data_IF_397501194917
#
_entry.id   IF_397501194917
#
_cell.length_a   1.000
_cell.length_b   1.000
_cell.length_c   1.000
_cell.angle_alpha   90.00
_cell.angle_beta   90.00
_cell.angle_gamma   90.00
#
_symmetry.space_group_name_H-M   'P 1'
#
loop_
_entity.id
_entity.type
_entity.pdbx_description
1 polymer ?
#
# COMPACT_ATOMS: atom_id res chain seq x y z
N UNK A 1 -3.25 -36.31 -49.53
CA UNK A 1 -4.12 -35.52 -48.38
C UNK A 1 -3.24 -34.87 -47.84
N UNK A 2 -3.48 -33.45 -48.84
CA UNK A 2 -3.18 -31.71 -48.60
C UNK A 2 -3.35 -31.71 -47.00
N UNK A 3 -1.97 -30.50 -46.72
CA UNK A 3 -2.13 -29.48 -45.89
C UNK A 3 -2.58 -28.09 -46.33
N UNK A 4 -3.58 -27.21 -45.77
CA UNK A 4 -2.47 -25.82 -46.27
C UNK A 4 -2.38 -25.44 -45.09
N UNK A 5 -0.68 -25.03 -45.29
CA UNK A 5 -0.15 -23.41 -44.80
C UNK A 5 -1.39 -22.72 -44.65
N UNK A 6 -1.20 -21.37 -44.18
CA UNK A 6 -0.38 -19.75 -44.72
C UNK A 6 -0.10 -19.27 -43.47
N UNK A 7 1.41 -18.72 -43.99
CA UNK A 7 1.78 -17.06 -43.49
C UNK A 7 1.10 -16.21 -44.21
N UNK A 8 1.45 -14.94 -43.51
CA UNK A 8 1.86 -13.97 -43.70
C UNK A 8 1.49 -12.55 -44.17
N UNK A 9 2.12 -11.85 -44.13
CA UNK A 9 2.15 -9.85 -44.97
C UNK A 9 1.21 -8.94 -44.19
N UNK A 10 2.28 -8.05 -43.54
CA UNK A 10 2.51 -6.75 -43.48
C UNK A 10 2.59 -6.32 -44.72
N UNK A 11 2.29 -4.80 -45.23
CA UNK A 11 2.59 -4.45 -46.11
C UNK A 11 3.08 -2.79 -45.53
N UNK A 12 4.08 -2.30 -46.07
CA UNK A 12 4.39 -0.88 -45.66
C UNK A 12 4.50 -0.62 -47.31
N UNK A 13 3.74 1.29 -47.24
CA UNK A 13 4.62 1.83 -48.75
C UNK A 13 4.13 3.28 -48.28
N UNK A 14 5.49 4.67 -47.79
CA UNK A 14 5.93 4.84 -48.97
C UNK A 14 5.38 5.85 -49.40
N UNK A 15 6.56 7.30 -49.08
CA UNK A 15 5.77 8.48 -48.98
C UNK A 15 6.00 9.09 -50.99
N UNK A 16 4.76 9.95 -50.98
CA UNK A 16 5.08 10.88 -52.27
C UNK A 16 4.50 12.31 -52.42
N UNK A 17 5.72 13.25 -52.17
CA UNK A 17 5.42 14.76 -52.28
C UNK A 17 4.68 15.43 -53.61
N UNK A 18 4.26 16.52 -53.17
CA UNK A 18 3.53 17.07 -53.63
C UNK A 18 2.81 18.72 -52.85
N UNK A 19 3.02 19.72 -52.91
CA UNK A 19 2.78 21.53 -52.79
C UNK A 19 3.23 21.99 -54.30
N UNK A 20 2.16 23.26 -54.12
CA UNK A 20 1.03 23.89 -53.60
C UNK A 20 -0.06 24.37 -54.49
N UNK A 21 -0.73 25.16 -53.95
CA UNK A 21 -1.34 26.25 -54.31
C UNK A 21 -2.33 26.69 -53.64
N UNK A 22 -2.76 28.08 -53.23
CA UNK A 22 -3.39 28.89 -52.16
C UNK A 22 -5.37 28.43 -52.68
N UNK A 23 -6.24 28.56 -51.78
CA UNK A 23 -7.39 28.85 -51.97
C UNK A 23 -8.03 28.77 -49.87
N UNK A 24 -8.24 30.11 -50.18
CA UNK A 24 -9.18 30.72 -48.78
C UNK A 24 -10.62 30.10 -48.60
N UNK A 25 -10.69 29.53 -47.61
CA UNK A 25 -11.86 29.07 -46.71
C UNK A 25 -11.93 28.82 -45.53
N UNK A 26 -12.78 29.79 -45.46
CA UNK A 26 -13.19 29.58 -43.29
C UNK A 26 -13.39 28.27 -42.92
N UNK A 27 -12.92 27.82 -41.80
CA UNK A 27 -13.24 26.73 -40.97
C UNK A 27 -13.95 27.14 -40.12
N UNK A 28 -14.95 26.67 -39.86
CA UNK A 28 -15.89 26.88 -38.87
C UNK A 28 -15.63 25.92 -37.53
N UNK A 29 -15.16 26.16 -36.80
CA UNK A 29 -14.88 25.81 -35.50
C UNK A 29 -16.22 25.20 -34.31
N UNK A 30 -16.98 24.38 -34.38
CA UNK A 30 -18.10 24.28 -33.21
C UNK A 30 -17.41 24.27 -31.87
N UNK A 31 -18.50 25.70 -31.99
CA UNK A 31 -18.26 25.79 -30.12
C UNK A 31 -19.20 24.75 -29.68
N UNK A 32 -19.35 24.40 -29.18
CA UNK A 32 -19.73 23.53 -28.02
C UNK A 32 -18.83 23.28 -26.78
N UNK A 33 -19.12 24.24 -25.71
CA UNK A 33 -18.86 24.32 -24.12
C UNK A 33 -17.84 23.50 -23.50
N UNK A 34 -17.37 24.37 -23.68
CA UNK A 34 -16.71 24.82 -22.04
C UNK A 34 -16.96 23.82 -20.66
N UNK A 35 -16.74 23.34 -20.04
CA UNK A 35 -17.01 23.23 -18.92
C UNK A 35 -16.17 23.05 -18.36
N UNK A 36 -16.77 24.49 -16.87
CA UNK A 36 -15.94 25.13 -16.00
C UNK A 36 -16.03 24.08 -14.83
N UNK A 37 -14.54 23.76 -14.25
CA UNK A 37 -14.59 22.46 -12.95
C UNK A 37 -14.99 23.62 -12.15
N UNK A 38 -16.45 23.61 -11.72
CA UNK A 38 -16.91 23.73 -10.40
C UNK A 38 -16.55 22.83 -9.95
N UNK A 39 -15.84 22.63 -8.45
CA UNK A 39 -15.67 22.22 -7.02
C UNK A 39 -16.92 22.53 -6.66
N UNK A 40 -17.79 21.63 -6.53
CA UNK A 40 -18.92 21.15 -5.42
C UNK A 40 -19.52 20.18 -5.83
N UNK A 41 -19.39 18.63 -5.53
CA UNK A 41 -20.37 17.62 -5.29
C UNK A 41 -19.54 16.49 -5.11
N UNK A 42 -19.59 16.10 -3.43
CA UNK A 42 -18.99 15.33 -2.73
C UNK A 42 -20.02 13.51 -3.43
N UNK A 43 -20.93 13.47 -3.85
CA UNK A 43 -22.29 12.91 -3.66
C UNK A 43 -22.20 12.12 -5.84
N UNK A 44 -21.12 12.15 -6.28
CA UNK A 44 -21.03 11.08 -7.43
C UNK A 44 -20.21 9.52 -6.57
N UNK A 45 -20.83 9.05 -5.90
CA UNK A 45 -20.20 7.81 -5.88
C UNK A 45 -21.01 6.89 -6.79
N UNK A 46 -20.35 6.38 -7.42
CA UNK A 46 -21.22 5.30 -7.81
C UNK A 46 -21.51 3.92 -7.00
N UNK A 47 -22.83 4.07 -7.35
CA UNK A 47 -23.79 2.93 -6.75
C UNK A 47 -24.09 1.80 -7.35
N UNK A 48 -23.13 0.92 -7.10
CA UNK A 48 -22.86 -0.57 -8.27
C UNK A 48 -24.13 -1.51 -7.56
N UNK A 49 -24.89 -2.51 -8.41
CA UNK A 49 -25.95 -2.94 -8.04
C UNK A 49 -25.63 -4.54 -6.88
N UNK A 50 -26.08 -4.04 -5.64
CA UNK A 50 -25.92 -5.61 -4.75
C UNK A 50 -26.04 -6.84 -5.35
N UNK A 51 -25.15 -7.60 -5.77
CA UNK A 51 -25.38 -9.14 -5.82
C UNK A 51 -26.19 -9.21 -4.67
N UNK A 52 -27.24 -10.23 -5.21
CA UNK A 52 -27.94 -10.98 -4.34
C UNK A 52 -27.60 -12.14 -2.97
N UNK A 53 -26.03 -12.19 -3.43
CA UNK A 53 -25.26 -13.34 -2.45
C UNK A 53 -24.19 -12.66 -1.84
N UNK A 54 -24.60 -12.21 -0.73
CA UNK A 54 -23.13 -11.63 0.08
C UNK A 54 -22.41 -12.82 0.72
N UNK A 55 -21.55 -12.35 1.45
CA UNK A 55 -20.67 -13.30 1.49
C UNK A 55 -21.36 -13.85 2.90
N UNK A 56 -20.95 -15.04 3.50
CA UNK A 56 -21.67 -15.73 4.61
C UNK A 56 -21.55 -14.56 6.17
N UNK A 57 -22.34 -14.16 6.35
CA UNK A 57 -22.25 -13.82 8.26
C UNK A 57 -21.35 -14.27 9.06
N UNK A 58 -20.23 -13.63 9.28
CA UNK A 58 -19.32 -13.81 10.14
C UNK A 58 -20.00 -14.80 11.53
N UNK A 59 -19.37 -15.84 11.68
CA UNK A 59 -20.11 -16.50 12.77
C UNK A 59 -19.76 -16.03 14.12
N UNK A 60 -20.57 -15.22 14.04
CA UNK A 60 -21.23 -15.21 15.90
C UNK A 60 -21.42 -15.99 16.85
N UNK A 61 -20.12 -15.97 18.00
CA UNK A 61 -20.03 -16.84 19.29
C UNK A 61 -21.62 -16.22 20.03
N UNK A 62 -22.25 -17.52 20.67
CA UNK A 62 -23.65 -16.85 21.09
C UNK A 62 -23.46 -16.21 22.24
N UNK A 63 -24.06 -14.97 22.06
CA UNK A 63 -24.43 -13.51 22.80
C UNK A 63 -23.64 -13.58 24.13
N UNK A 64 -21.60 -13.57 23.98
CA UNK A 64 -21.50 -12.39 24.69
C UNK A 64 -21.66 -11.08 24.83
N UNK A 65 -22.50 -10.28 26.06
CA UNK A 65 -23.39 -9.08 25.58
C UNK A 65 -21.37 -8.21 25.48
N UNK A 66 -21.54 -8.07 24.16
CA UNK A 66 -20.83 -6.30 24.15
C UNK A 66 -21.40 -5.52 24.91
N UNK A 67 -21.03 -5.12 26.32
CA UNK A 67 -21.30 -4.46 27.02
C UNK A 67 -21.67 -2.86 26.43
N UNK A 68 -22.22 -2.57 26.70
CA UNK A 68 -23.05 -1.03 26.10
C UNK A 68 -22.12 0.00 27.23
N UNK A 69 -21.67 0.64 25.96
CA UNK A 69 -20.46 1.79 26.41
C UNK A 69 -21.27 2.54 27.31
N UNK A 70 -21.38 2.75 28.26
CA UNK A 70 -22.38 3.90 29.39
C UNK A 70 -21.31 4.95 29.55
N UNK A 71 -21.25 6.53 29.12
CA UNK A 71 -20.08 6.95 29.17
C UNK A 71 -20.23 7.95 30.45
N UNK A 72 -19.46 6.93 31.46
CA UNK A 72 -19.18 7.50 32.57
C UNK A 72 -18.34 6.57 33.30
N UNK A 73 -16.81 6.23 33.72
CA UNK A 73 -16.12 5.82 34.35
C UNK A 73 -15.84 4.15 34.43
N UNK A 74 -15.67 3.83 32.94
CA UNK A 74 -15.29 2.29 32.56
C UNK A 74 -13.91 2.43 31.91
N UNK A 75 -13.25 1.30 31.20
CA UNK A 75 -12.01 0.89 30.77
C UNK A 75 -12.13 1.15 29.66
N UNK A 76 -11.33 2.28 29.13
CA UNK A 76 -11.20 2.84 28.03
C UNK A 76 -11.58 2.53 26.69
N UNK A 77 -12.29 2.87 26.25
CA UNK A 77 -13.16 2.40 24.44
C UNK A 77 -12.39 1.83 23.71
N UNK A 78 -11.26 2.23 23.57
CA UNK A 78 -9.93 1.41 22.94
C UNK A 78 -9.95 0.08 23.19
N UNK A 79 -9.79 -0.30 25.00
CA UNK A 79 -9.30 -1.47 25.01
C UNK A 79 -10.83 -2.28 24.87
N UNK A 80 -12.14 -1.85 25.27
CA UNK A 80 -13.18 -2.68 24.82
C UNK A 80 -13.25 -3.10 23.67
N UNK A 81 -12.86 -2.43 22.24
CA UNK A 81 -13.05 -2.58 21.63
C UNK A 81 -12.07 -3.11 20.65
N UNK A 82 -10.90 -3.28 21.10
CA UNK A 82 -9.20 -4.60 20.88
C UNK A 82 -9.77 -5.77 21.16
N UNK A 83 -10.61 -5.76 22.50
CA UNK A 83 -11.02 -7.21 23.18
C UNK A 83 -12.17 -7.59 22.32
N UNK A 84 -12.92 -7.13 21.73
CA UNK A 84 -14.34 -7.39 20.51
C UNK A 84 -13.55 -7.64 19.40
N UNK A 85 -12.83 -6.94 18.92
CA UNK A 85 -11.73 -7.35 17.70
C UNK A 85 -11.18 -8.66 17.27
N UNK A 86 -10.57 -8.76 18.46
CA UNK A 86 -10.02 -10.12 18.78
C UNK A 86 -10.57 -11.11 18.91
N UNK A 87 -11.80 -10.98 19.76
CA UNK A 87 -12.64 -12.03 19.51
C UNK A 87 -13.56 -12.46 18.35
N UNK A 88 -13.62 -11.80 17.21
CA UNK A 88 -14.72 -11.93 16.56
C UNK A 88 -14.30 -11.24 14.99
N UNK A 89 -13.51 -9.99 15.37
CA UNK A 89 -13.04 -8.86 13.81
C UNK A 89 -13.61 -8.03 13.70
N UNK A 90 -13.47 -6.79 13.24
CA UNK A 90 -14.37 -5.82 12.73
C UNK A 90 -15.55 -5.88 12.24
N UNK A 91 -15.44 -6.77 11.07
CA UNK A 91 -16.30 -7.48 10.26
C UNK A 91 -17.89 -7.83 11.34
N UNK A 92 -17.78 -8.46 12.34
CA UNK A 92 -18.38 -9.22 13.16
C UNK A 92 -19.23 -7.98 13.81
N UNK A 93 -18.54 -7.17 14.36
CA UNK A 93 -19.03 -6.35 15.70
C UNK A 93 -20.68 -5.76 15.61
N UNK A 94 -21.69 -5.69 16.73
CA UNK A 94 -22.42 -5.45 16.90
C UNK A 94 -22.23 -3.80 16.22
N UNK A 95 -23.98 -3.93 15.77
CA UNK A 95 -24.54 -2.76 15.02
C UNK A 95 -24.74 -1.28 16.29
N UNK A 96 -25.42 -2.25 17.27
CA UNK A 96 -25.23 -1.15 18.21
C UNK A 96 -23.97 -0.36 18.51
N UNK A 97 -22.92 -1.70 19.05
CA UNK A 97 -21.45 -1.32 19.56
C UNK A 97 -20.81 0.04 18.67
N UNK A 98 -21.28 -0.32 17.17
CA UNK A 98 -20.11 0.76 16.36
C UNK A 98 -21.35 1.48 16.39
N UNK A 99 -22.72 1.74 16.60
CA UNK A 99 -23.64 3.11 16.33
C UNK A 99 -22.80 3.87 18.17
N UNK A 100 -22.53 3.30 19.48
CA UNK A 100 -21.99 3.93 20.49
C UNK A 100 -20.60 4.73 20.27
N UNK A 101 -19.80 3.63 19.48
CA UNK A 101 -18.66 4.42 18.90
C UNK A 101 -18.76 5.70 18.42
N UNK A 102 -19.47 5.70 17.33
CA UNK A 102 -19.50 6.24 16.07
C UNK A 102 -20.72 7.95 17.32
N UNK A 103 -21.18 7.66 18.10
CA UNK A 103 -21.49 8.48 19.42
C UNK A 103 -20.49 9.24 19.79
N UNK A 104 -19.39 8.65 20.54
CA UNK A 104 -17.94 8.95 20.95
C UNK A 104 -17.44 10.02 20.23
N UNK A 105 -16.76 9.66 19.00
CA UNK A 105 -16.50 10.64 17.79
C UNK A 105 -17.06 11.56 17.29
N UNK A 106 -18.22 11.38 17.30
CA UNK A 106 -19.19 12.35 17.21
C UNK A 106 -19.47 13.45 18.36
N UNK A 107 -19.54 13.35 19.38
CA UNK A 107 -19.14 14.51 20.49
C UNK A 107 -18.02 15.02 20.68
N UNK A 108 -16.71 14.99 19.40
CA UNK A 108 -15.80 15.83 19.73
C UNK A 108 -14.79 14.68 20.58
N UNK A 109 -13.04 14.24 19.86
CA UNK A 109 -12.61 13.60 20.71
C UNK A 109 -11.07 14.70 20.48
N UNK A 110 -10.36 14.71 21.72
CA UNK A 110 -8.53 15.91 21.86
C UNK A 110 -8.04 15.26 21.30
N UNK A 111 -8.01 13.46 21.74
CA UNK A 111 -6.78 12.77 21.53
C UNK A 111 -7.16 12.49 20.41
N UNK A 112 -5.88 13.13 19.11
CA UNK A 112 -5.26 12.61 18.36
C UNK A 112 -5.43 11.15 17.65
N UNK A 113 -4.73 9.75 18.04
CA UNK A 113 -4.39 9.20 18.86
C UNK A 113 -6.24 8.24 18.41
N UNK A 114 -7.00 8.93 19.55
CA UNK A 114 -8.31 8.45 19.93
C UNK A 114 -9.19 8.57 18.34
N UNK A 115 -8.98 9.57 17.98
CA UNK A 115 -9.72 9.96 16.34
C UNK A 115 -9.45 8.78 15.04
N UNK A 116 -8.12 9.05 15.00
CA UNK A 116 -7.57 7.79 14.12
C UNK A 116 -7.71 6.43 14.66
N UNK A 117 -7.97 6.00 15.92
CA UNK A 117 -8.42 5.20 15.92
C UNK A 117 -9.89 4.73 16.02
N UNK A 118 -10.88 5.51 16.22
CA UNK A 118 -12.49 5.47 15.90
C UNK A 118 -12.55 5.23 14.37
N UNK A 119 -11.66 6.26 13.20
CA UNK A 119 -11.99 6.59 12.20
C UNK A 119 -11.41 4.91 11.27
N UNK A 120 -10.41 4.65 12.06
CA UNK A 120 -10.27 3.23 11.25
C UNK A 120 -11.36 2.00 11.95
N UNK A 121 -11.49 2.05 12.65
CA UNK A 121 -12.29 0.98 13.52
C UNK A 121 -14.07 1.30 12.91
N UNK A 122 -14.45 2.42 12.38
CA UNK A 122 -15.97 2.96 12.34
C UNK A 122 -15.70 3.16 10.12
N UNK A 123 -14.42 2.62 9.65
CA UNK A 123 -14.44 3.07 8.08
C UNK A 123 -15.46 1.65 7.53
N UNK A 124 -15.66 0.72 8.03
CA UNK A 124 -17.09 -0.01 7.36
C UNK A 124 -18.55 0.84 7.87
N UNK A 125 -18.60 0.70 9.05
CA UNK A 125 -19.77 1.33 9.38
C UNK A 125 -20.07 2.83 8.75
N UNK A 126 -19.15 3.51 8.21
CA UNK A 126 -19.69 5.08 7.75
C UNK A 126 -19.01 5.02 6.08
N UNK A 127 -19.37 3.71 5.41
CA UNK A 127 -19.29 3.07 4.02
C UNK A 127 -17.97 4.27 3.66
N UNK A 128 -16.64 3.81 4.26
CA UNK A 128 -15.40 5.05 3.83
C UNK A 128 -14.03 3.63 4.07
N UNK A 129 -14.50 2.33 3.96
CA UNK A 129 -13.50 1.39 3.96
C UNK A 129 -12.68 1.04 2.70
N UNK A 130 -11.70 1.46 3.26
CA UNK A 130 -10.72 1.39 2.25
C UNK A 130 -9.07 1.06 2.86
N UNK A 131 -7.95 0.49 1.87
CA UNK A 131 -6.74 0.23 2.09
C UNK A 131 -5.96 1.36 3.37
N UNK A 132 -6.32 2.52 3.32
CA UNK A 132 -5.95 3.41 4.57
C UNK A 132 -6.94 2.97 5.98
N UNK A 133 -7.70 2.83 5.85
CA UNK A 133 -8.67 2.93 7.37
C UNK A 133 -8.36 1.12 7.69
N UNK A 134 -8.33 0.38 6.51
CA UNK A 134 -8.18 -1.16 7.16
C UNK A 134 -6.77 -1.42 7.38
N UNK A 135 -5.76 -0.88 7.18
CA UNK A 135 -4.17 -0.59 8.00
C UNK A 135 -4.10 0.34 8.84
N UNK A 136 -4.77 0.73 9.40
CA UNK A 136 -5.10 1.77 10.59
C UNK A 136 -3.87 2.70 10.54
N UNK A 137 -4.05 3.13 8.93
CA UNK A 137 -2.51 4.03 8.24
C UNK A 137 -2.49 5.62 9.33
N UNK A 138 -3.80 6.01 9.21
CA UNK A 138 -3.92 7.18 10.31
C UNK A 138 -3.03 7.46 11.54
N UNK A 139 -3.44 6.50 11.81
CA UNK A 139 -3.31 5.93 13.55
C UNK A 139 -1.32 5.93 13.73
N UNK A 140 -0.69 5.29 12.53
CA UNK A 140 0.22 4.84 12.45
C UNK A 140 1.18 5.97 11.59
N UNK A 141 0.01 6.77 11.59
CA UNK A 141 1.46 8.07 10.72
C UNK A 141 1.49 9.16 12.13
N UNK A 142 0.28 9.26 12.92
CA UNK A 142 0.11 10.01 13.77
C UNK A 142 1.14 10.03 15.36
N UNK A 143 1.32 8.55 15.27
CA UNK A 143 1.77 8.21 16.28
C UNK A 143 3.81 8.49 15.72
N UNK A 144 3.85 8.20 14.20
CA UNK A 144 5.12 8.58 13.53
C UNK A 144 5.39 10.61 14.15
N UNK A 145 4.18 10.99 13.96
CA UNK A 145 4.61 12.22 14.01
C UNK A 145 5.15 13.05 15.14
N UNK A 146 3.82 12.37 16.52
CA UNK A 146 4.32 12.38 18.03
C UNK A 146 5.39 12.07 18.36
N UNK A 147 6.44 11.36 17.70
CA UNK A 147 7.61 10.61 18.65
C UNK A 147 8.88 10.80 17.39
N UNK A 148 8.35 11.38 16.34
CA UNK A 148 9.20 11.31 15.79
C UNK A 148 10.39 9.68 14.93
N UNK A 149 9.62 9.15 15.38
CA UNK A 149 9.82 7.97 14.83
C UNK A 149 9.34 7.62 13.05
N UNK A 150 11.02 7.28 12.68
CA UNK A 150 11.25 6.81 11.16
C UNK A 150 10.32 5.78 10.72
N UNK A 151 10.69 5.66 9.18
CA UNK A 151 9.70 4.77 8.63
C UNK A 151 10.17 2.84 8.96
N UNK A 152 11.57 3.41 9.33
CA UNK A 152 12.23 2.23 8.94
C UNK A 152 12.61 1.77 10.55
N UNK A 153 12.55 2.21 11.75
CA UNK A 153 12.34 1.61 13.10
C UNK A 153 11.08 1.72 13.18
N UNK A 154 9.90 1.91 12.34
CA UNK A 154 8.10 1.87 12.90
C UNK A 154 7.83 0.69 12.31
N UNK A 155 8.83 0.34 10.74
CA UNK A 155 8.50 -1.28 10.36
C UNK A 155 9.40 -2.36 11.31
N UNK A 156 10.54 -1.58 11.69
CA UNK A 156 10.77 -3.23 12.58
C UNK A 156 10.00 -2.90 14.07
N UNK A 157 9.34 -2.31 14.36
CA UNK A 157 8.83 -2.45 15.78
C UNK A 157 7.15 -3.00 14.93
N UNK A 158 6.80 -2.85 14.23
CA UNK A 158 5.48 -3.55 13.61
C UNK A 158 5.97 -5.16 13.10
N UNK A 159 7.51 -5.28 12.36
CA UNK A 159 7.82 -6.97 12.74
C UNK A 159 7.86 -7.40 14.01
N UNK A 160 8.94 -6.64 14.77
CA UNK A 160 8.70 -7.22 16.00
C UNK A 160 7.21 -7.35 16.73
N UNK A 161 6.71 -7.03 16.37
CA UNK A 161 5.17 -7.40 16.96
C UNK A 161 4.70 -8.18 16.54
N UNK A 162 4.87 -9.07 15.31
CA UNK A 162 4.64 -10.44 14.95
C UNK A 162 5.11 -11.26 15.06
N UNK A 163 6.56 -10.76 15.25
CA UNK A 163 7.10 -11.92 16.31
C UNK A 163 7.21 -12.36 17.86
N UNK A 164 6.59 -11.39 18.55
CA UNK A 164 5.99 -11.37 19.83
C UNK A 164 4.35 -11.98 19.49
N UNK A 165 4.26 -11.40 18.93
CA UNK A 165 2.65 -12.06 18.86
C UNK A 165 2.86 -13.90 18.45
N UNK A 166 3.44 -14.07 17.59
CA UNK A 166 3.73 -15.57 16.93
C UNK A 166 4.07 -16.73 18.33
N UNK A 167 5.15 -16.02 18.35
CA UNK A 167 6.15 -16.70 20.11
C UNK A 167 4.54 -16.54 21.27
N UNK A 168 3.95 -15.70 21.50
CA UNK A 168 2.55 -15.77 22.72
C UNK A 168 1.87 -17.02 22.07
N UNK A 169 1.34 -16.81 20.77
CA UNK A 169 0.54 -17.51 20.44
C UNK A 169 0.94 -19.02 20.33
N UNK A 170 2.38 -19.32 20.29
CA UNK A 170 3.00 -21.10 20.41
C UNK A 170 3.02 -21.14 21.60
N UNK A 171 2.98 -20.51 22.61
CA UNK A 171 2.80 -21.10 23.89
C UNK A 171 1.36 -21.50 24.78
N UNK A 172 0.06 -21.01 23.76
CA UNK A 172 -0.96 -21.61 24.20
C UNK A 172 -1.01 -22.82 24.05
N UNK A 173 -2.20 -23.49 24.52
CA UNK A 173 -2.44 -25.03 24.79
C UNK A 173 -3.27 -25.30 23.23
N UNK A 174 -2.98 -26.72 22.95
CA UNK A 174 -3.60 -27.21 21.41
C UNK A 174 -5.01 -26.80 21.43
N UNK A 175 -5.62 -26.24 20.51
CA UNK A 175 -6.94 -25.89 20.12
C UNK A 175 -7.37 -24.38 21.14
N UNK A 176 -6.21 -23.70 21.73
CA UNK A 176 -6.84 -22.67 22.58
C UNK A 176 -6.20 -21.61 21.81
N UNK A 177 -6.34 -20.70 21.61
CA UNK A 177 -6.27 -19.09 20.67
C UNK A 177 -7.01 -19.11 19.20
N UNK A 178 -6.65 -18.74 18.33
CA UNK A 178 -7.07 -18.40 17.14
C UNK A 178 -7.11 -19.73 16.54
N UNK A 179 -8.26 -20.39 15.29
CA UNK A 179 -8.46 -21.50 14.60
C UNK A 179 -7.44 -21.82 13.69
N UNK A 180 -6.62 -21.20 13.50
CA UNK A 180 -5.87 -21.39 11.61
C UNK A 180 -4.03 -21.10 12.37
N UNK A 181 -4.05 -21.24 13.25
CA UNK A 181 -2.33 -20.88 13.87
C UNK A 181 -1.77 -21.70 13.42
N UNK A 182 -0.32 -21.74 12.70
CA UNK A 182 0.54 -22.53 12.30
C UNK A 182 1.34 -23.12 12.47
N UNK A 183 1.30 -24.14 11.59
CA UNK A 183 2.42 -25.56 12.39
C UNK A 183 3.58 -24.79 12.22
N UNK A 184 4.19 -26.07 13.51
CA UNK A 184 5.74 -25.86 13.79
C UNK A 184 6.76 -25.18 12.98
N UNK A 185 6.78 -25.77 12.04
CA UNK A 185 8.06 -25.61 10.75
C UNK A 185 7.53 -24.63 9.89
N UNK A 186 6.30 -23.95 9.25
CA UNK A 186 5.90 -22.94 9.12
C UNK A 186 5.97 -21.75 10.39
N UNK A 187 5.21 -21.89 11.39
CA UNK A 187 6.12 -20.80 12.62
C UNK A 187 7.32 -20.48 12.23
N UNK A 188 8.37 -21.59 12.62
CA UNK A 188 9.89 -21.32 12.63
C UNK A 188 10.75 -20.62 11.12
N UNK A 189 9.86 -20.42 10.06
CA UNK A 189 10.40 -20.47 8.56
C UNK A 189 9.16 -18.32 8.59
N UNK A 190 8.54 -18.64 9.20
CA UNK A 190 7.62 -16.77 9.70
C UNK A 190 8.70 -16.07 10.33
N UNK A 191 9.05 -16.70 11.65
CA UNK A 191 9.98 -15.98 12.22
C UNK A 191 11.14 -15.75 12.13
N UNK A 192 12.05 -17.08 11.37
CA UNK A 192 12.76 -16.57 10.65
C UNK A 192 12.88 -15.02 9.62
N UNK A 193 12.22 -15.37 8.61
CA UNK A 193 11.76 -13.79 7.44
C UNK A 193 11.91 -12.89 8.54
N UNK A 194 10.48 -12.72 9.43
CA UNK A 194 10.69 -11.38 10.01
C UNK A 194 11.62 -11.08 10.92
N UNK A 195 12.01 -11.87 11.58
CA UNK A 195 13.63 -11.43 12.31
C UNK A 195 14.28 -10.50 11.49
N UNK A 196 14.97 -11.30 10.31
CA UNK A 196 15.46 -10.82 9.52
C UNK A 196 14.99 -9.83 8.96
N UNK A 197 14.31 -9.31 8.52
CA UNK A 197 13.54 -8.00 8.62
C UNK A 197 13.68 -6.64 9.20
N UNK A 198 13.08 -7.01 10.58
CA UNK A 198 13.53 -6.40 11.69
C UNK A 198 15.07 -6.06 12.13
N UNK A 199 16.23 -7.21 11.49
CA UNK A 199 17.68 -6.74 11.89
C UNK A 199 17.93 -5.83 10.70
N UNK A 200 17.70 -6.33 9.46
CA UNK A 200 17.52 -5.01 8.23
C UNK A 200 16.96 -3.84 8.36
N UNK A 201 15.90 -3.17 9.32
CA UNK A 201 15.46 -2.35 9.16
C UNK A 201 16.57 -1.50 10.11
N UNK A 202 17.20 -2.48 11.01
CA UNK A 202 17.81 -1.08 12.17
C UNK A 202 19.45 -1.01 11.70
N UNK A 203 19.81 -1.63 10.69
CA UNK A 203 21.26 -1.92 10.09
C UNK A 203 21.52 -2.80 11.35
N UNK A 204 21.18 -4.00 12.02
CA UNK A 204 21.61 -4.80 13.42
C UNK A 204 22.39 -6.15 12.92
N UNK A 205 23.34 -6.65 13.51
CA UNK A 205 23.55 -8.17 13.29
C UNK A 205 21.95 -9.18 13.44
N UNK A 206 22.48 -10.43 12.72
CA UNK A 206 21.64 -11.02 12.74
C UNK A 206 21.28 -12.10 14.23
N UNK A 207 19.95 -11.70 14.88
CA UNK A 207 19.78 -12.10 15.90
C UNK A 207 19.73 -11.09 17.06
N UNK A 208 19.86 -9.89 17.09
CA UNK A 208 19.77 -8.79 17.76
C UNK A 208 18.26 -9.13 18.49
N UNK A 209 18.56 -8.30 19.82
CA UNK A 209 17.10 -8.01 20.47
C UNK A 209 15.93 -7.51 19.64
N UNK A 210 14.70 -7.92 19.69
CA UNK A 210 13.79 -6.98 19.06
C UNK A 210 13.70 -5.85 19.81
N UNK A 211 13.20 -5.13 18.77
CA UNK A 211 12.99 -3.37 19.51
C UNK A 211 11.62 -3.47 20.24
N UNK A 212 11.61 -2.66 21.29
CA UNK A 212 10.51 -2.66 22.04
C UNK A 212 9.91 -1.49 21.62
N UNK A 213 8.27 -1.32 22.18
CA UNK A 213 8.01 0.58 21.87
C UNK A 213 8.00 0.91 22.96
N UNK A 214 8.18 2.11 23.07
CA UNK A 214 8.49 2.75 24.27
C UNK A 214 7.05 4.21 23.79
N UNK A 215 6.94 5.06 25.35
CA UNK A 215 5.64 5.95 25.24
C UNK A 215 4.56 5.70 24.36
N UNK A 216 3.93 6.82 23.44
CA UNK A 216 2.53 6.75 22.92
C UNK A 216 2.59 5.61 21.97
N UNK A 217 3.81 5.01 20.91
CA UNK A 217 3.77 4.00 20.78
C UNK A 217 3.47 2.63 21.41
N UNK A 218 4.14 2.20 22.33
CA UNK A 218 4.06 1.13 23.36
C UNK A 218 2.55 0.84 23.32
N UNK A 219 2.03 2.22 23.61
CA UNK A 219 0.48 2.73 24.22
C UNK A 219 -0.63 1.90 23.52
N UNK A 220 -0.14 2.35 22.25
CA UNK A 220 -1.19 2.53 21.00
C UNK A 220 -0.99 1.52 20.21
N UNK A 221 0.32 1.09 20.04
CA UNK A 221 0.58 -0.04 19.10
C UNK A 221 0.09 -1.33 18.42
N UNK A 222 -1.16 -1.55 19.77
CA UNK A 222 -1.81 -2.78 19.83
C UNK A 222 -3.41 -2.07 19.04
N UNK A 223 -3.50 -0.69 19.11
CA UNK A 223 -4.78 -0.26 18.31
C UNK A 223 -4.65 -0.40 16.60
N UNK A 224 -3.30 -0.36 16.40
CA UNK A 224 -3.11 -0.25 14.71
C UNK A 224 -3.25 -1.60 14.02
N UNK A 225 -3.63 -2.41 14.73
CA UNK A 225 -4.10 -3.89 14.24
C UNK A 225 -5.81 -4.16 13.96
N UNK A 226 -6.44 -3.93 13.42
CA UNK A 226 -7.69 -3.99 13.25
C UNK A 226 -8.43 -5.16 12.54
N UNK A 227 -7.94 -6.22 12.51
CA UNK A 227 -8.42 -7.40 12.11
C UNK A 227 -9.81 -7.69 11.54
N UNK A 228 -10.61 -7.90 11.06
CA UNK A 228 -11.85 -8.02 10.05
C UNK A 228 -12.69 -9.51 10.54
N UNK A 229 -11.75 -10.37 10.76
CA UNK A 229 -11.69 -11.81 11.36
C UNK A 229 -10.97 -11.70 12.65
N UNK A 230 -11.34 -12.97 13.14
CA UNK A 230 -10.63 -12.87 13.99
C UNK A 230 -9.07 -14.32 14.00
N UNK A 231 -9.14 -14.99 12.19
CA UNK A 231 -7.90 -15.51 11.79
C UNK A 231 -6.87 -15.17 12.19
N UNK A 232 -5.66 -15.87 12.46
CA UNK A 232 -4.50 -15.93 13.27
C UNK A 232 -3.81 -15.15 12.07
N UNK A 233 -3.97 -15.58 10.96
CA UNK A 233 -2.59 -15.30 9.72
C UNK A 233 -3.18 -13.96 9.44
N UNK A 234 -4.17 -13.39 9.70
CA UNK A 234 -5.08 -11.63 9.32
C UNK A 234 -4.11 -11.05 10.30
N UNK A 235 -3.64 -11.04 11.36
CA UNK A 235 -2.76 -10.24 12.18
C UNK A 235 -1.20 -9.65 11.40
N UNK A 236 -0.71 -11.11 11.03
CA UNK A 236 0.80 -10.30 10.31
C UNK A 236 0.40 -9.98 9.08
N UNK A 237 -0.54 -10.43 8.87
CA UNK A 237 -1.29 -9.53 6.88
C UNK A 237 -1.18 -8.35 6.76
N UNK A 238 -2.11 -8.16 8.12
CA UNK A 238 -2.31 -6.52 8.24
C UNK A 238 -0.47 -5.92 8.48
N UNK A 239 0.35 -6.20 9.52
CA UNK A 239 1.62 -5.47 9.95
C UNK A 239 2.24 -6.12 8.59
N UNK A 240 2.30 -6.96 7.63
CA UNK A 240 2.89 -7.02 6.46
C UNK A 240 2.57 -5.94 5.17
N UNK A 241 1.38 -5.92 5.28
CA UNK A 241 0.92 -4.69 4.49
C UNK A 241 1.12 -3.40 4.94
N UNK A 242 1.12 -3.05 6.25
CA UNK A 242 1.57 -1.98 6.54
C UNK A 242 2.85 -1.65 6.77
N UNK A 243 4.26 -2.59 7.13
CA UNK A 243 5.57 -2.46 6.58
C UNK A 243 5.82 -2.48 5.03
N UNK A 244 5.02 -2.44 4.34
CA UNK A 244 4.65 -2.04 2.42
C UNK A 244 4.88 -0.34 2.99
N UNK A 245 3.82 0.10 2.90
CA UNK A 245 3.50 1.11 3.34
C UNK A 245 4.70 2.13 3.68
N UNK A 246 5.20 1.31 4.59
CA UNK A 246 6.48 1.88 5.53
C UNK A 246 7.40 2.30 4.71
N UNK A 247 7.63 0.72 4.04
CA UNK A 247 9.15 0.74 2.68
C UNK A 247 8.65 1.92 1.71
N UNK A 248 7.61 2.09 1.83
CA UNK A 248 7.39 2.86 0.31
C UNK A 248 7.60 4.60 0.95
N UNK A 249 7.52 4.65 1.84
CA UNK A 249 7.50 6.17 2.48
C UNK A 249 9.38 6.55 3.02
N UNK A 250 9.95 5.25 3.44
CA UNK A 250 11.63 5.62 3.33
C UNK A 250 11.76 5.27 1.77
N UNK A 251 11.47 4.92 0.97
CA UNK A 251 11.76 5.16 -0.62
C UNK A 251 11.16 6.49 -1.05
N UNK A 252 10.61 6.95 -1.06
CA UNK A 252 9.90 8.45 -1.14
C UNK A 252 11.10 9.72 -0.71
N UNK A 253 11.27 9.20 0.67
CA UNK A 253 12.15 10.12 1.22
C UNK A 253 13.56 10.57 0.72
N UNK A 254 14.35 8.90 0.34
CA UNK A 254 15.26 8.80 -0.57
C UNK A 254 15.28 9.22 -1.83
N UNK A 255 14.43 9.08 -2.71
CA UNK A 255 14.22 9.64 -3.94
C UNK A 255 14.18 11.27 -4.14
N UNK A 256 13.29 11.49 -2.93
CA UNK A 256 13.39 13.48 -2.93
C UNK A 256 14.71 13.89 -2.30
N UNK A 257 15.45 13.43 -1.55
CA UNK A 257 16.76 13.97 -1.58
C UNK A 257 17.50 13.96 -2.23
N UNK A 258 17.71 12.62 -3.12
CA UNK A 258 18.56 12.54 -3.96
C UNK A 258 18.04 13.51 -5.44
N UNK A 259 16.51 14.09 -5.69
CA UNK A 259 16.60 15.31 -6.29
C UNK A 259 16.86 16.10 -5.50
N UNK A 260 16.49 16.75 -4.36
CA UNK A 260 16.92 17.40 -4.32
C UNK A 260 18.85 18.21 -4.11
N UNK A 261 19.87 16.54 -3.78
CA UNK A 261 20.81 16.36 -4.33
C UNK A 261 21.46 17.14 -5.73
N UNK A 262 20.51 16.37 -6.73
CA UNK A 262 20.75 17.07 -7.76
C UNK A 262 20.41 18.40 -8.17
N UNK A 263 19.64 18.77 -7.47
CA UNK A 263 19.27 20.60 -8.04
C UNK A 263 20.01 21.11 -7.12
N UNK A 264 21.06 20.62 -6.53
CA UNK A 264 22.07 21.21 -5.73
C UNK A 264 23.08 20.94 -6.70
N UNK A 265 23.38 20.07 -7.48
CA UNK A 265 24.70 20.02 -8.49
C UNK A 265 25.47 18.52 -7.70
N UNK A 266 24.81 17.44 -6.85
CA UNK A 266 25.79 16.86 -6.05
C UNK A 266 25.09 15.08 -6.87
N UNK A 267 25.56 14.89 -8.05
CA UNK A 267 24.92 13.87 -8.21
C UNK A 267 25.80 12.15 -7.26
N UNK A 268 26.66 12.59 -7.17
CA UNK A 268 27.73 11.83 -5.88
C UNK A 268 26.57 11.42 -4.41
N UNK A 269 26.11 12.36 -4.24
CA UNK A 269 25.00 12.50 -3.04
C UNK A 269 23.91 12.12 -3.83
N UNK A 270 23.24 12.58 -4.48
CA UNK A 270 21.91 11.68 -5.29
C UNK A 270 22.48 10.29 -5.29
N UNK A 271 23.06 10.03 -5.85
CA UNK A 271 23.62 8.05 -5.75
C UNK A 271 23.17 7.74 -4.42
N UNK A 272 24.23 8.26 -3.59
CA UNK A 272 23.85 7.73 -2.15
C UNK A 272 22.68 7.16 -1.88
N UNK A 273 21.87 8.45 -1.78
CA UNK A 273 20.55 8.34 -1.72
C UNK A 273 19.57 7.12 -2.70
N UNK A 274 19.94 6.66 -3.52
CA UNK A 274 19.51 5.98 -4.71
C UNK A 274 20.01 4.43 -3.94
N UNK A 275 21.39 4.23 -3.94
CA UNK A 275 21.74 2.71 -3.07
C UNK A 275 21.58 2.41 -1.46
N UNK A 276 20.60 3.97 -1.11
CA UNK A 276 19.84 3.36 0.41
C UNK A 276 18.60 2.89 0.05
N UNK A 277 17.82 3.47 -1.62
CA UNK A 277 16.80 3.27 -1.89
C UNK A 277 16.53 1.75 -2.30
N UNK A 278 17.66 1.06 -2.65
CA UNK A 278 18.03 -0.22 -3.41
C UNK A 278 18.13 -1.06 -1.92
N UNK A 279 18.56 -0.71 -1.22
CA UNK A 279 18.79 -1.79 -0.36
C UNK A 279 17.51 -1.79 0.57
N UNK A 280 16.84 -0.65 0.48
CA UNK A 280 15.38 -0.93 1.36
C UNK A 280 14.22 -1.98 0.12
N UNK A 281 14.64 -1.42 -1.26
CA UNK A 281 13.73 -2.73 -1.83
C UNK A 281 14.20 -4.23 -1.61
N UNK A 282 15.65 -3.98 -1.41
CA UNK A 282 16.18 -6.08 -0.93
C UNK A 282 15.47 -6.23 0.50
N UNK A 283 14.97 -5.39 1.25
CA UNK A 283 14.20 -5.72 2.81
C UNK A 283 13.13 -6.09 2.22
N UNK A 284 12.29 -5.25 1.39
CA UNK A 284 11.14 -5.30 1.45
C UNK A 284 10.87 -6.75 0.49
N UNK A 285 11.39 -7.67 -0.11
CA UNK A 285 11.53 -8.91 -0.53
C UNK A 285 11.14 -10.01 0.39
N UNK A 286 11.41 -9.49 1.69
CA UNK A 286 11.72 -10.70 2.99
C UNK A 286 9.74 -10.46 3.26
N UNK A 287 9.45 -9.41 3.05
CA UNK A 287 7.78 -9.41 3.42
C UNK A 287 6.74 -9.94 3.21
N UNK A 288 7.13 -10.68 1.12
CA UNK A 288 6.70 -11.45 0.68
C UNK A 288 7.23 -12.84 0.79
N UNK A 289 7.98 -13.38 1.87
CA UNK A 289 8.33 -14.45 2.28
C UNK A 289 7.73 -14.87 3.61
N UNK A 290 7.52 -13.67 4.40
CA UNK A 290 6.48 -13.99 5.78
C UNK A 290 4.83 -14.17 4.66
N UNK A 291 4.73 -13.49 3.92
CA UNK A 291 3.33 -13.88 3.57
C UNK A 291 3.05 -14.88 2.95
N UNK A 292 4.34 -15.19 2.33
CA UNK A 292 4.79 -17.06 1.59
C UNK A 292 4.29 -18.08 2.44
N UNK A 293 4.06 -18.26 3.94
CA UNK A 293 4.27 -18.63 4.59
C UNK A 293 2.64 -19.04 5.32
N UNK A 294 1.37 -17.76 4.75
CA UNK A 294 -0.02 -18.14 4.74
C UNK A 294 -0.25 -19.47 3.60
N UNK A 295 -1.18 -19.60 4.66
CA UNK A 295 -2.19 -20.78 3.40
C UNK A 295 -2.72 -20.07 2.33
N UNK A 296 -3.72 -20.35 1.10
CA UNK A 296 -4.51 -19.93 0.38
C UNK A 296 -5.42 -19.99 1.03
N UNK A 297 -6.28 -21.07 1.42
CA UNK A 297 -7.33 -20.91 2.26
C UNK A 297 -7.78 -20.10 2.74
N UNK A 298 -6.81 -19.70 3.70
CA UNK A 298 -6.51 -19.11 5.47
C UNK A 298 -6.80 -17.85 4.77
N UNK A 299 -6.04 -17.08 3.54
CA UNK A 299 -6.07 -15.89 2.86
C UNK A 299 -7.51 -15.50 2.37
N UNK A 300 -8.07 -16.58 1.47
CA UNK A 300 -9.59 -16.20 1.03
C UNK A 300 -10.48 -16.61 1.92
N UNK A 301 -9.97 -17.21 3.26
CA UNK A 301 -11.63 -16.93 4.15
C UNK A 301 -11.66 -15.62 4.91
N UNK A 302 -10.33 -14.48 5.41
CA UNK A 302 -10.65 -13.07 5.70
C UNK A 302 -10.93 -12.01 4.51
N UNK A 303 -10.69 -12.64 3.34
CA UNK A 303 -10.32 -11.42 2.04
C UNK A 303 -11.75 -11.05 1.46
N UNK A 304 -12.71 -12.17 1.89
CA UNK A 304 -14.68 -11.55 1.70
C UNK A 304 -14.78 -10.59 2.17
N UNK A 305 -13.61 -10.24 3.55
CA UNK A 305 -14.52 -9.34 4.32
C UNK A 305 -13.40 -8.15 4.12
N UNK A 306 -12.95 -7.93 2.94
CA UNK A 306 -11.58 -6.92 2.70
C UNK A 306 -11.88 -6.19 1.61
N UNK A 307 -13.51 -6.46 0.81
CA UNK A 307 -13.87 -5.62 -0.30
C UNK A 307 -13.75 -4.51 -0.06
N UNK A 308 -13.52 -3.55 -1.10
CA UNK A 308 -13.45 -1.78 -1.09
C UNK A 308 -12.22 -1.47 -0.46
N UNK A 309 -11.18 -2.42 0.15
CA UNK A 309 -9.89 -1.98 0.93
C UNK A 309 -9.06 -3.04 -0.15
N UNK A 310 -8.25 -2.03 -0.87
CA UNK A 310 -6.77 -2.64 -1.89
C UNK A 310 -5.72 -2.07 -1.90
N UNK A 311 -4.61 -2.78 -2.17
CA UNK A 311 -2.75 -2.37 -2.52
C UNK A 311 -2.96 -0.98 -3.25
N UNK A 312 -4.04 -1.10 -4.07
CA UNK A 312 -4.46 -0.21 -5.78
C UNK A 312 -4.42 1.13 -4.81
N UNK A 313 -4.68 1.33 -3.91
CA UNK A 313 -5.31 2.56 -2.60
C UNK A 313 -3.88 2.99 -2.22
N UNK A 314 -2.82 2.41 -2.59
CA UNK A 314 -1.78 3.21 -1.47
C UNK A 314 -0.94 4.47 -1.77
N UNK A 315 -1.72 5.05 -1.63
CA UNK A 315 -0.80 6.21 -1.54
C UNK A 315 0.84 6.82 -1.70
N UNK A 316 0.93 6.05 -0.41
CA UNK A 316 2.84 6.12 -0.62
C UNK A 316 3.67 5.49 -1.87
N UNK A 317 2.85 4.21 -2.16
CA UNK A 317 3.31 3.55 -3.31
C UNK A 317 3.42 4.49 -4.66
N UNK A 318 2.10 5.03 -4.92
CA UNK A 318 1.84 6.55 -6.14
C UNK A 318 3.12 7.59 -6.00
N UNK A 319 3.02 8.03 -4.85
CA UNK A 319 4.03 8.99 -4.05
C UNK A 319 5.78 8.69 -4.50
N UNK A 320 5.90 7.60 -4.55
CA UNK A 320 7.15 7.22 -4.84
C UNK A 320 7.08 7.17 -6.27
N UNK A 321 5.68 6.08 -6.94
CA UNK A 321 6.20 5.82 -8.14
C UNK A 321 6.36 7.16 -9.50
N UNK A 322 5.78 8.59 -8.90
CA UNK A 322 5.42 9.73 -9.39
C UNK A 322 6.95 10.83 -8.73
N UNK A 323 7.55 10.37 -7.53
CA UNK A 323 8.62 11.05 -7.39
C UNK A 323 10.18 10.95 -8.46
N UNK A 324 9.97 9.65 -8.83
CA UNK A 324 10.82 9.18 -9.39
C UNK A 324 11.01 9.07 -10.93
N UNK A 325 9.73 9.53 -11.42
CA UNK A 325 9.11 10.27 -12.65
C UNK A 325 8.52 10.61 -12.91
N UNK A 326 7.72 11.67 -13.26
CA UNK A 326 6.35 12.08 -13.86
C UNK A 326 5.62 10.71 -14.92
N UNK A 327 4.47 9.90 -13.93
CA UNK A 327 3.84 9.52 -15.27
C UNK A 327 2.92 10.24 -16.30
N UNK A 328 2.80 9.32 -17.06
CA UNK A 328 2.30 9.71 -18.56
C UNK A 328 0.47 10.07 -18.61
N UNK A 329 0.07 10.35 -19.38
CA UNK A 329 -1.67 10.61 -19.21
C UNK A 329 -2.21 9.49 -18.85
N UNK A 330 -1.53 8.51 -20.08
CA UNK A 330 -2.30 7.25 -19.84
C UNK A 330 -2.07 6.54 -18.76
N UNK A 331 -1.11 6.55 -17.84
CA UNK A 331 -1.10 6.56 -16.29
C UNK A 331 -2.03 6.57 -15.53
N UNK A 332 -1.59 8.18 -15.46
CA UNK A 332 -2.69 8.73 -14.46
C UNK A 332 -3.96 8.62 -14.82
N UNK A 333 -4.46 8.40 -15.88
CA UNK A 333 -5.81 8.13 -16.59
C UNK A 333 -6.45 6.39 -16.05
N UNK A 334 -5.34 5.95 -15.14
CA UNK A 334 -5.52 4.37 -15.44
C UNK A 334 -5.95 4.16 -13.49
N UNK A 335 -6.41 3.15 -13.27
CA UNK A 335 -7.42 2.65 -12.23
C UNK A 335 -6.15 2.98 -11.33
N UNK A 336 -4.86 2.85 -11.27
CA UNK A 336 -3.72 3.56 -10.03
C UNK A 336 -3.65 4.16 -9.49
N UNK A 337 -4.18 5.25 -10.78
CA UNK A 337 -3.78 6.88 -9.86
C UNK A 337 -5.43 7.39 -9.39
N UNK A 338 -6.17 7.11 -10.69
CA UNK A 338 -7.46 7.60 -10.29
C UNK A 338 -8.16 7.41 -8.52
N UNK A 339 -7.60 5.66 -8.20
CA UNK A 339 -7.64 5.41 -6.80
C UNK A 339 -6.74 5.96 -6.10
N UNK A 340 -5.97 7.26 -6.23
CA UNK A 340 -5.27 7.45 -5.49
C UNK A 340 -5.53 9.20 -5.64
N UNK A 341 -6.81 10.31 -5.24
CA UNK A 341 -6.95 11.13 -5.73
C UNK A 341 -6.37 12.47 -5.24
N UNK A 342 -5.92 12.26 -3.89
CA UNK A 342 -4.74 12.98 -3.73
C UNK A 342 -3.45 13.23 -4.23
N UNK A 343 -2.89 11.96 -4.24
CA UNK A 343 -1.55 11.70 -5.14
C UNK A 343 -1.60 12.45 -6.33
N UNK A 344 -2.69 11.95 -7.25
CA UNK A 344 -3.28 12.55 -8.68
C UNK A 344 -3.15 14.44 -8.50
N UNK A 345 -3.67 14.75 -7.62
CA UNK A 345 -3.67 16.71 -7.34
C UNK A 345 -2.03 16.81 -6.97
N UNK A 346 -1.64 16.23 -6.61
CA UNK A 346 0.04 16.17 -6.48
C UNK A 346 0.69 16.23 -7.82
N UNK A 347 0.28 15.36 -8.48
CA UNK A 347 1.21 15.39 -9.62
C UNK A 347 0.62 16.42 -10.43
N UNK A 348 -0.46 16.51 -10.28
CA UNK A 348 -1.15 17.86 -11.31
C UNK A 348 -0.73 19.04 -11.10
N UNK A 349 -0.57 19.57 -10.01
CA UNK A 349 -0.02 21.05 -9.05
C UNK A 349 1.42 20.92 -9.19
N UNK A 350 2.11 19.70 -10.11
CA UNK A 350 3.48 19.96 -11.09
C UNK A 350 4.56 19.76 -9.29
N UNK A 351 4.31 18.53 -8.78
CA UNK A 351 5.47 17.90 -7.61
C UNK A 351 6.42 18.15 -9.06
N UNK A 352 7.87 17.83 -7.72
CA UNK A 352 9.09 17.82 -8.63
C UNK A 352 9.51 16.30 -8.37
N UNK A 353 10.39 16.06 -9.90
CA UNK A 353 10.54 14.45 -10.02
C UNK A 353 12.14 14.09 -10.22
N UNK A 354 13.11 13.26 -9.80
CA UNK A 354 14.45 12.54 -9.87
C UNK A 354 14.53 13.16 -11.53
N UNK A 355 14.65 12.63 -12.28
CA UNK A 355 14.11 12.17 -13.50
C UNK A 355 14.21 13.93 -14.28
N UNK A 356 13.33 14.36 -13.84
CA UNK A 356 13.05 16.41 -14.38
C UNK A 356 14.24 16.69 -13.66
N UNK A 357 14.96 17.02 -12.40
CA UNK A 357 16.21 17.17 -11.68
C UNK A 357 17.21 16.78 -12.23
N UNK A 358 17.29 15.08 -12.71
CA UNK A 358 18.96 14.52 -13.25
C UNK A 358 19.08 15.15 -14.69
N UNK A 359 17.89 15.53 -15.77
CA UNK A 359 17.63 16.09 -16.66
C UNK A 359 18.76 17.54 -16.60
N UNK A 360 17.58 18.53 -15.91
CA UNK A 360 18.12 20.01 -15.74
C UNK A 360 19.80 20.03 -15.41
N UNK A 361 20.39 19.24 -13.96
CA UNK A 361 21.47 18.83 -13.58
C UNK A 361 22.47 18.73 -14.83
N UNK A 362 21.92 17.83 -15.38
CA UNK A 362 22.83 17.59 -16.47
C UNK A 362 22.94 18.70 -18.03
N UNK A 363 21.88 19.41 -17.85
CA UNK A 363 22.20 20.39 -18.83
C UNK A 363 22.91 21.61 -18.69
N UNK A 364 23.21 22.03 -17.38
CA UNK A 364 24.09 22.76 -16.36
C UNK A 364 25.57 22.70 -16.90
N UNK A 365 25.61 21.12 -16.46
CA UNK A 365 27.20 20.71 -16.07
C UNK A 365 27.00 18.96 -16.22
N UNK A 366 27.27 18.81 -17.51
CA UNK A 366 27.24 17.29 -18.19
C UNK A 366 28.57 16.46 -17.53
N UNK A 367 29.45 17.52 -17.18
CA UNK A 367 30.91 16.49 -16.93
C UNK A 367 30.87 16.72 -15.97
N UNK A 368 29.90 16.86 -14.85
CA UNK A 368 29.90 16.53 -13.30
C UNK A 368 30.45 15.37 -12.99
N UNK A 369 31.27 15.15 -12.10
CA UNK A 369 31.60 13.63 -11.53
C UNK A 369 30.46 13.42 -11.01
N UNK A 370 30.46 11.56 -10.80
CA UNK A 370 29.23 11.23 -9.86
C UNK A 370 28.07 10.32 -11.21
N UNK A 371 27.83 11.77 -12.35
CA UNK A 371 27.11 11.20 -13.24
C UNK A 371 26.90 9.69 -13.62
N UNK A 372 28.00 8.59 -13.28
CA UNK A 372 28.19 7.40 -13.38
C UNK A 372 27.78 6.45 -12.34
N UNK A 373 27.86 7.02 -11.21
CA UNK A 373 27.66 6.81 -10.25
C UNK A 373 26.27 6.77 -10.36
N UNK A 374 25.63 7.82 -10.60
CA UNK A 374 24.10 7.84 -10.38
C UNK A 374 23.37 6.90 -11.51
N UNK A 375 23.49 7.07 -12.75
CA UNK A 375 23.15 5.72 -13.83
C UNK A 375 22.93 4.38 -12.95
N UNK A 376 24.08 3.90 -12.20
CA UNK A 376 24.45 3.03 -11.93
C UNK A 376 23.60 2.47 -11.07
N UNK A 377 23.29 3.79 -10.01
CA UNK A 377 22.48 3.27 -8.94
C UNK A 377 20.83 3.75 -9.51
N UNK A 378 20.45 4.52 -10.38
CA UNK A 378 19.25 4.32 -10.98
C UNK A 378 19.02 3.19 -12.04
N UNK A 379 19.93 2.41 -12.39
CA UNK A 379 19.40 1.10 -13.01
C UNK A 379 19.39 -0.40 -12.06
N UNK A 380 20.15 -0.17 -10.89
CA UNK A 380 20.08 -0.68 -9.65
C UNK A 380 18.43 -0.89 -9.37
N UNK A 381 18.23 0.27 -8.84
CA UNK A 381 16.97 0.84 -8.12
C UNK A 381 15.68 0.57 -9.18
N UNK A 382 15.57 0.55 -10.22
CA UNK A 382 14.95 0.07 -11.54
C UNK A 382 14.64 -1.40 -11.47
N UNK A 383 15.90 -2.17 -11.64
CA UNK A 383 15.58 -3.89 -11.66
C UNK A 383 15.19 -4.07 -10.57
N UNK A 384 15.42 -3.44 -9.17
CA UNK A 384 14.86 -4.20 -7.89
C UNK A 384 13.58 -3.72 -7.78
N UNK A 385 12.50 -2.57 -8.20
CA UNK A 385 11.63 -2.38 -8.51
C UNK A 385 10.61 -3.25 -9.33
N UNK A 386 11.32 -4.19 -10.46
CA UNK A 386 10.82 -4.52 -11.05
C UNK A 386 11.28 -6.03 -10.53
N UNK A 387 11.88 -6.91 -9.61
CA UNK A 387 12.02 -7.92 -9.20
C UNK A 387 10.89 -8.01 -8.18
N UNK A 388 10.63 -6.38 -7.13
CA UNK A 388 9.49 -6.97 -6.39
C UNK A 388 8.56 -6.72 -7.12
N UNK A 389 8.06 -6.17 -8.62
CA UNK A 389 6.69 -6.10 -8.41
C UNK A 389 6.52 -7.83 -9.57
N UNK A 390 7.76 -8.47 -9.80
CA UNK A 390 7.32 -9.85 -10.41
C UNK A 390 7.61 -10.56 -8.95
N UNK A 391 7.94 -10.46 -8.13
CA UNK A 391 7.93 -11.69 -6.93
C UNK A 391 6.28 -11.30 -6.18
N UNK A 392 5.51 -9.61 -6.53
CA UNK A 392 4.26 -9.81 -6.11
C UNK A 392 3.12 -10.54 -6.53
N UNK A 393 3.67 -10.14 -8.20
CA UNK A 393 2.31 -11.03 -8.82
C UNK A 393 2.27 -12.65 -8.84
N UNK A 394 3.73 -13.34 -8.56
CA UNK A 394 3.94 -14.27 -8.34
C UNK A 394 3.08 -14.43 -6.94
N UNK A 395 3.37 -13.86 -5.92
CA UNK A 395 2.42 -14.32 -4.38
C UNK A 395 1.03 -14.38 -4.95
N UNK A 396 0.87 -12.69 -5.84
CA UNK A 396 -0.44 -12.83 -5.77
C UNK A 396 -1.28 -14.12 -6.52
N UNK A 397 -0.46 -14.29 -7.98
CA UNK A 397 -1.43 -15.89 -8.60
C UNK A 397 -1.44 -17.11 -7.81
N UNK A 398 -0.33 -17.03 -6.88
CA UNK A 398 -0.30 -18.56 -5.79
C UNK A 398 -1.56 -18.15 -4.64
N UNK A 399 -1.63 -16.57 -4.36
CA UNK A 399 -3.15 -16.40 -3.27
C UNK A 399 -4.43 -16.56 -3.73
N UNK A 400 -4.51 -15.79 -4.88
CA UNK A 400 -5.64 -15.13 -5.26
C UNK A 400 -6.17 -16.58 -6.12
N UNK A 401 -5.69 -16.86 -7.13
CA UNK A 401 -6.05 -17.76 -8.31
C UNK A 401 -6.49 -16.98 -9.03
N UNK A 402 -7.57 -17.08 -9.79
CA UNK A 402 -9.02 -16.72 -10.63
C UNK A 402 -9.43 -15.52 -10.46
N UNK A 403 -9.24 -15.61 -9.14
CA UNK A 403 -10.30 -14.20 -7.91
C UNK A 403 -9.86 -13.05 -8.42
N UNK A 404 -11.24 -11.87 -8.88
CA UNK A 404 -10.91 -10.92 -9.17
C UNK A 404 -10.21 -10.17 -7.56
N UNK A 405 -9.61 -8.65 -8.05
CA UNK A 405 -8.74 -7.86 -6.88
C UNK A 405 -9.76 -7.28 -5.30
N UNK A 406 -9.90 -6.92 -4.74
CA UNK A 406 -10.24 -6.86 -3.74
C UNK A 406 -10.57 -5.10 -4.07
N UNK A 407 -9.98 -4.30 -5.18
CA UNK A 407 -10.34 -3.09 -5.03
C UNK A 407 -10.83 -2.62 -6.35
N UNK A 408 -11.50 -3.84 -6.76
CA UNK A 408 -12.40 -4.06 -8.13
C UNK A 408 -11.72 -4.42 -9.57
N UNK A 409 -9.83 -4.54 -9.16
CA UNK A 409 -9.49 -4.99 -10.57
C UNK A 409 -9.38 -6.47 -11.36
N UNK A 410 -9.32 -6.53 -11.90
CA UNK A 410 -8.63 -7.53 -13.10
C UNK A 410 -7.91 -8.93 -12.20
N UNK A 411 -7.59 -8.44 -11.17
CA UNK A 411 -6.70 -9.16 -10.29
C UNK A 411 -5.54 -9.27 -10.96
N UNK A 412 -5.26 -10.65 -11.77
CA UNK A 412 -3.59 -11.24 -11.39
C UNK A 412 -3.08 -10.38 -13.04
N UNK A 413 -4.66 -10.46 -14.17
CA UNK A 413 -4.48 -9.33 -15.11
C UNK A 413 -3.47 -8.43 -15.43
N UNK A 414 -4.31 -7.16 -13.80
CA UNK A 414 -4.20 -6.12 -13.73
C UNK A 414 -2.60 -6.07 -13.47
N UNK A 415 -2.33 -6.85 -12.54
CA UNK A 415 -0.70 -7.28 -12.23
C UNK A 415 -0.01 -7.28 -12.79
N UNK A 416 -0.27 -8.73 -13.83
CA UNK A 416 0.61 -8.58 -15.15
C UNK A 416 0.98 -7.51 -15.78
N UNK A 417 0.35 -6.80 -16.14
CA UNK A 417 0.22 -5.15 -16.90
C UNK A 417 1.44 -4.85 -16.01
N UNK A 418 0.92 -4.43 -15.18
CA UNK A 418 1.71 -3.57 -14.28
C UNK A 418 3.32 -3.64 -14.02
N UNK A 419 3.66 -4.78 -14.26
CA UNK A 419 4.70 -5.53 -14.33
C UNK A 419 5.72 -4.44 -15.74
N UNK A 420 4.99 -4.10 -16.65
CA UNK A 420 5.84 -3.36 -17.78
C UNK A 420 5.96 -1.86 -17.73
N UNK A 421 5.28 -1.18 -16.12
CA UNK A 421 5.69 0.13 -15.95
C UNK A 421 7.19 0.01 -15.23
N UNK A 422 7.70 0.95 -15.74
CA UNK A 422 8.89 1.39 -15.56
C UNK A 422 8.93 2.99 -14.65
N UNK A 423 9.58 2.44 -13.80
CA UNK A 423 9.90 4.07 -13.14
C UNK A 423 10.64 4.91 -13.96
N UNK A 424 11.92 4.78 -14.59
CA UNK A 424 12.96 5.67 -15.16
C UNK A 424 12.66 5.16 -16.83
N UNK A 425 12.75 5.98 -17.55
CA UNK A 425 13.15 5.34 -19.19
C UNK A 425 14.03 5.33 -19.47
N UNK A 426 14.57 4.10 -20.93
CA UNK A 426 15.59 4.09 -20.88
C UNK A 426 16.94 5.33 -21.54
N UNK A 427 16.26 6.41 -21.39
CA UNK A 427 17.10 7.82 -22.06
C UNK A 427 17.24 8.70 -20.57
N UNK A 428 16.86 8.27 -19.30
CA UNK A 428 17.50 9.31 -18.42
C UNK A 428 18.44 9.07 -17.88
#
# INVERSE_FOLDING_TARGET
>A
MTPPTDRCVVPSAVAGHGRPVGGTGEHRIPRHCTRAVDARDPAAARTYPAGSDGPPAPRRRPADRETAMTAADGPTPVRAVLDAVRRSGTAALAPAFLADLAAVRDRGVDDPFLAAFLDSVLGRHDDRFRNRTYLALPLVEELMAATGTDADDMAALLMADVVRFELTAARLPAGAGAPDRPDERTLATRLRHARRFVDLCRGANPGAVLPEPRGPVAEWLPATALPVTALHDEYFFLRVLQCHELTFTALLADVRRATGSLRGGDPDAAAAHLRHADAVFARAALLFRVVATMHPSTFHAFRVFTEGASAIQSDQYKRFEAACRRPDAARLDSDAFTNVPVVLAEVLGGQDDLTAAALAARDEDPDAPGWAGFDAALHTLEESHQRWKTTHVGLATRLLGDAHGSGYTAGVPYLRGCVRNRLFTSTA
#
